data_IF_975611471131
#
_entry.id   IF_975611471131
#
_cell.length_a   1.000
_cell.length_b   1.000
_cell.length_c   1.000
_cell.angle_alpha   90.00
_cell.angle_beta   90.00
_cell.angle_gamma   90.00
#
_symmetry.space_group_name_H-M   'P 1'
#
loop_
_entity.id
_entity.type
_entity.pdbx_description
1 polymer ?
#
# COMPACT_ATOMS: atom_id res chain seq x y z
N UNK A 1 -13.57 29.25 9.19
CA UNK A 1 -13.23 29.45 7.63
C UNK A 1 -14.18 30.82 7.31
N UNK A 2 -14.77 31.13 7.44
CA UNK A 2 -15.46 32.85 7.27
C UNK A 2 -14.21 33.83 7.47
N UNK A 3 -13.44 33.71 8.36
CA UNK A 3 -12.28 34.66 8.44
C UNK A 3 -11.19 35.29 7.29
N UNK A 4 -10.61 33.52 6.85
CA UNK A 4 -10.14 33.89 5.60
C UNK A 4 -10.49 33.85 4.36
N UNK A 5 -11.75 33.67 4.09
CA UNK A 5 -12.50 34.47 3.04
C UNK A 5 -12.01 36.16 2.72
N UNK A 6 -12.77 36.62 4.18
CA UNK A 6 -12.71 37.90 4.09
C UNK A 6 -11.27 38.42 3.83
N UNK A 7 -10.60 37.78 4.06
CA UNK A 7 -9.03 38.13 4.41
C UNK A 7 -8.26 38.22 3.25
N UNK A 8 -8.95 37.26 1.61
CA UNK A 8 -8.46 37.35 0.34
C UNK A 8 -9.09 38.30 0.09
N UNK A 9 -10.65 38.19 0.49
CA UNK A 9 -11.31 39.54 -0.48
C UNK A 9 -10.73 40.72 0.21
N UNK A 10 -9.98 41.21 1.17
CA UNK A 10 -9.52 42.42 1.26
C UNK A 10 -8.07 42.62 0.32
N UNK A 11 -7.15 41.71 0.05
CA UNK A 11 -6.02 41.26 -0.38
C UNK A 11 -6.54 41.82 -1.72
N UNK A 12 -7.52 41.08 -2.75
CA UNK A 12 -7.85 41.45 -3.54
C UNK A 12 -8.00 43.05 -3.92
N UNK A 13 -9.44 43.25 -3.20
CA UNK A 13 -9.41 44.82 -2.81
C UNK A 13 -8.34 45.70 -2.76
N UNK A 14 -7.01 45.58 -1.94
CA UNK A 14 -5.94 45.80 -2.11
C UNK A 14 -5.36 46.52 -3.87
N UNK A 15 -5.59 45.26 -4.26
CA UNK A 15 -4.94 45.51 -5.64
C UNK A 15 -3.49 44.73 -5.42
N UNK A 16 -3.76 43.71 -5.08
CA UNK A 16 -2.53 42.99 -5.03
C UNK A 16 -2.77 41.74 -5.68
N UNK A 17 -1.48 41.45 -7.18
CA UNK A 17 -1.47 40.34 -7.51
C UNK A 17 -1.38 39.30 -7.35
N UNK A 18 -2.47 38.20 -6.73
CA UNK A 18 -3.02 36.74 -6.64
C UNK A 18 -3.05 35.99 -7.63
N UNK A 19 -2.26 34.77 -7.54
CA UNK A 19 -2.45 33.24 -8.43
C UNK A 19 -3.94 32.84 -8.12
N UNK A 20 -4.81 32.72 -8.95
CA UNK A 20 -6.29 32.38 -8.52
C UNK A 20 -6.03 30.70 -8.35
N UNK A 21 -4.82 29.63 -8.98
CA UNK A 21 -4.86 28.34 -8.82
C UNK A 21 -4.04 28.23 -7.95
N UNK A 22 -2.91 28.30 -7.43
CA UNK A 22 -2.02 28.59 -6.54
C UNK A 22 -2.39 29.24 -5.08
N UNK A 23 -2.93 30.42 -4.83
CA UNK A 23 -3.11 31.23 -3.95
C UNK A 23 -4.63 31.03 -3.26
N UNK A 24 -5.79 30.29 -3.98
CA UNK A 24 -6.94 30.05 -3.69
C UNK A 24 -7.83 29.66 -2.60
N UNK A 25 -6.46 28.23 -2.42
CA UNK A 25 -5.85 28.03 -1.36
C UNK A 25 -4.65 28.47 -0.24
N UNK A 26 -5.22 29.06 0.37
CA UNK A 26 -4.28 29.50 1.49
C UNK A 26 -3.23 28.78 2.10
N UNK A 27 -3.83 26.78 2.31
CA UNK A 27 -3.21 25.96 2.95
C UNK A 27 -1.80 25.73 2.02
N UNK A 28 -1.60 26.15 0.52
CA UNK A 28 -0.78 26.05 -0.19
C UNK A 28 -0.09 26.96 -0.80
N UNK A 29 -0.51 28.10 0.04
CA UNK A 29 0.59 29.31 0.39
C UNK A 29 2.44 29.09 0.62
N UNK A 30 2.58 29.25 -0.48
CA UNK A 30 4.15 28.70 -0.31
C UNK A 30 4.94 29.60 0.55
N UNK A 31 5.28 29.01 1.92
CA UNK A 31 5.68 29.60 3.07
C UNK A 31 6.79 30.69 3.23
N UNK A 32 6.40 31.88 3.16
CA UNK A 32 7.70 33.23 2.47
C UNK A 32 7.84 33.40 4.12
N UNK A 33 9.61 33.50 3.96
CA UNK A 33 10.23 34.17 5.20
C UNK A 33 9.80 35.29 5.79
N UNK A 34 9.85 34.71 7.08
CA UNK A 34 9.32 35.46 8.34
C UNK A 34 7.59 35.03 8.25
N UNK A 35 6.90 33.98 8.05
CA UNK A 35 5.70 33.67 8.24
C UNK A 35 5.63 32.93 9.53
N UNK A 36 4.79 33.18 10.28
CA UNK A 36 4.57 32.34 11.34
C UNK A 36 2.66 30.83 11.09
N UNK A 37 3.78 30.02 11.61
CA UNK A 37 2.77 29.36 11.63
C UNK A 37 1.71 28.57 12.44
N UNK A 38 0.69 28.95 11.98
CA UNK A 38 -0.03 29.32 13.23
C UNK A 38 -0.73 27.74 13.92
N UNK A 39 -0.23 27.04 13.65
CA UNK A 39 -0.50 25.74 14.48
C UNK A 39 0.61 25.29 16.14
N UNK A 40 2.05 26.06 14.91
CA UNK A 40 3.07 25.13 16.11
C UNK A 40 3.96 26.92 16.59
N UNK A 41 4.01 27.83 15.87
CA UNK A 41 4.31 28.74 16.51
C UNK A 41 5.73 29.46 15.75
N UNK A 42 6.13 28.35 15.20
CA UNK A 42 7.26 28.55 14.16
C UNK A 42 7.68 29.73 12.93
N UNK A 43 8.91 30.14 13.14
CA UNK A 43 8.70 31.22 11.83
C UNK A 43 9.92 30.53 10.42
N UNK A 44 8.99 30.54 9.20
CA UNK A 44 9.62 30.44 7.87
C UNK A 44 11.10 30.61 8.07
N UNK A 45 12.62 29.78 7.99
CA UNK A 45 13.35 30.41 8.10
C UNK A 45 14.49 30.38 6.47
N UNK A 46 14.84 31.14 6.22
CA UNK A 46 15.69 30.67 5.07
C UNK A 46 16.97 30.33 5.76
N UNK A 47 17.24 28.88 5.00
CA UNK A 47 18.37 27.75 5.41
C UNK A 47 19.85 28.02 4.32
N UNK A 48 21.05 28.21 5.15
CA UNK A 48 22.09 27.70 3.99
C UNK A 48 22.07 26.81 3.86
N UNK A 49 23.08 26.20 2.78
CA UNK A 49 23.72 24.70 1.78
C UNK A 49 24.65 24.17 2.92
N UNK A 50 25.24 25.16 3.78
CA UNK A 50 25.98 24.43 4.58
C UNK A 50 25.31 24.14 6.36
N UNK A 51 24.18 24.80 6.05
CA UNK A 51 23.54 24.53 7.51
C UNK A 51 22.80 23.03 7.34
N UNK A 52 22.08 22.82 5.89
CA UNK A 52 21.65 21.60 5.74
C UNK A 52 22.65 20.88 5.51
N UNK A 53 23.82 20.44 5.29
CA UNK A 53 24.72 19.71 5.51
C UNK A 53 25.14 18.99 7.36
N UNK A 54 24.96 20.14 8.17
CA UNK A 54 25.27 19.73 9.58
C UNK A 54 24.23 18.59 10.31
N UNK A 55 24.12 18.25 10.88
CA UNK A 55 22.94 17.16 11.85
C UNK A 55 22.07 18.80 12.59
N UNK A 56 20.91 18.56 11.69
CA UNK A 56 20.01 19.05 12.34
C UNK A 56 19.99 19.99 13.95
N UNK A 57 19.99 19.18 14.69
CA UNK A 57 20.48 19.22 16.14
C UNK A 57 21.07 20.63 16.81
N UNK A 58 22.06 20.68 15.91
CA UNK A 58 23.65 21.79 15.79
C UNK A 58 22.89 23.10 15.86
N UNK A 59 21.49 23.51 14.58
CA UNK A 59 21.37 24.46 14.32
C UNK A 59 19.77 24.96 14.54
N UNK A 60 19.09 24.13 14.95
CA UNK A 60 17.70 23.92 15.30
C UNK A 60 17.12 25.03 16.51
N UNK A 61 17.78 25.04 17.40
CA UNK A 61 18.03 26.73 18.28
C UNK A 61 18.19 27.76 17.90
N UNK A 62 18.92 27.73 16.29
CA UNK A 62 18.82 28.93 15.73
C UNK A 62 17.49 29.66 15.33
N UNK A 63 16.70 28.54 14.85
CA UNK A 63 15.17 29.01 14.10
C UNK A 63 14.56 30.12 15.04
N UNK A 64 14.17 31.07 13.75
CA UNK A 64 13.61 31.93 14.65
C UNK A 64 11.99 30.67 14.91
N UNK A 65 11.06 31.30 16.04
CA UNK A 65 10.40 30.59 17.01
C UNK A 65 9.08 32.20 17.70
N UNK A 66 7.88 32.28 17.72
CA UNK A 66 6.62 33.27 18.31
C UNK A 66 6.97 32.22 20.11
N UNK A 67 6.91 32.79 21.22
CA UNK A 67 7.15 33.12 22.31
C UNK A 67 6.40 31.79 23.16
N UNK A 68 4.97 31.41 22.57
CA UNK A 68 3.99 30.45 22.35
C UNK A 68 4.84 29.58 21.79
N UNK A 69 5.81 29.24 20.63
CA UNK A 69 5.73 28.04 20.15
C UNK A 69 5.81 26.74 20.46
N UNK A 70 5.25 25.85 20.14
CA UNK A 70 4.98 24.86 20.26
C UNK A 70 6.54 23.53 20.47
N UNK A 71 7.28 23.12 20.96
CA UNK A 71 8.65 22.54 21.16
C UNK A 71 8.65 21.40 20.00
N UNK A 72 10.01 21.53 19.24
CA UNK A 72 10.07 20.90 18.09
C UNK A 72 10.67 19.70 18.71
N UNK A 73 9.71 18.66 18.09
CA UNK A 73 9.91 16.86 17.87
C UNK A 73 11.40 16.76 17.63
N UNK A 74 12.17 16.30 18.57
CA UNK A 74 13.95 16.12 18.64
C UNK A 74 14.24 14.52 18.59
N UNK A 75 12.97 13.97 18.59
CA UNK A 75 12.95 12.34 17.99
C UNK A 75 12.11 12.03 16.57
N UNK A 76 12.69 11.51 15.58
CA UNK A 76 11.25 10.74 14.88
C UNK A 76 10.85 9.83 15.87
N UNK A 77 9.61 9.77 15.61
CA UNK A 77 8.63 8.86 16.04
C UNK A 77 9.05 7.42 15.12
N UNK A 78 10.21 6.77 15.45
CA UNK A 78 10.90 5.62 15.00
C UNK A 78 10.30 4.95 16.14
N UNK A 79 9.38 3.94 15.37
CA UNK A 79 8.40 3.02 15.85
C UNK A 79 9.72 1.62 16.68
N UNK A 80 10.00 2.02 17.93
CA UNK A 80 10.48 1.27 18.49
C UNK A 80 10.47 -0.11 17.82
N UNK A 81 11.45 -1.04 16.79
CA UNK A 81 10.93 -2.29 16.86
C UNK A 81 11.56 -3.24 17.94
N UNK A 82 10.51 -3.37 18.67
CA UNK A 82 10.54 -4.61 19.81
C UNK A 82 10.74 -5.93 19.37
N UNK A 83 11.29 -6.11 18.21
CA UNK A 83 12.27 -7.73 17.85
C UNK A 83 13.74 -7.04 17.29
N UNK A 84 14.58 -6.79 18.14
CA UNK A 84 16.06 -6.78 18.01
C UNK A 84 16.13 -8.56 18.15
N UNK A 85 15.57 -9.32 16.66
CA UNK A 85 15.92 -10.56 16.63
C UNK A 85 17.67 -10.52 16.72
N UNK A 86 18.66 -11.16 17.39
CA UNK A 86 19.66 -11.42 17.62
C UNK A 86 19.88 -12.12 16.07
N UNK A 87 20.06 -11.79 15.58
CA UNK A 87 20.57 -13.26 14.24
C UNK A 87 22.17 -13.80 14.80
N UNK A 88 21.57 -14.77 15.18
CA UNK A 88 23.24 -15.80 15.07
C UNK A 88 23.90 -15.45 14.08
N UNK A 89 24.87 -14.81 14.09
CA UNK A 89 25.87 -15.49 12.91
C UNK A 89 26.09 -16.69 12.64
N UNK A 90 25.59 -17.25 11.09
CA UNK A 90 25.52 -18.56 10.60
C UNK A 90 27.00 -18.08 9.84
N UNK A 91 28.12 -18.62 9.88
CA UNK A 91 29.53 -18.26 9.12
C UNK A 91 28.77 -19.02 7.63
N UNK A 92 27.33 -18.83 7.13
CA UNK A 92 26.77 -19.21 5.52
C UNK A 92 26.66 -18.16 5.11
N UNK A 93 27.42 -17.73 3.93
CA UNK A 93 26.58 -16.61 2.89
C UNK A 93 24.94 -16.74 2.86
N UNK A 94 24.12 -16.13 3.33
CA UNK A 94 22.97 -16.34 2.82
C UNK A 94 22.86 -16.47 1.25
N UNK A 95 22.37 -17.75 0.84
CA UNK A 95 22.12 -18.39 -0.37
C UNK A 95 20.83 -17.24 -1.20
N UNK A 96 20.79 -16.67 -2.39
CA UNK A 96 20.59 -15.52 -3.46
C UNK A 96 18.98 -16.72 -3.84
N UNK A 97 17.90 -16.16 -3.84
CA UNK A 97 16.61 -16.67 -3.61
C UNK A 97 16.15 -15.94 -4.90
N UNK A 98 15.69 -16.71 -6.21
CA UNK A 98 15.05 -16.24 -6.98
C UNK A 98 13.70 -16.51 -6.86
N UNK A 99 12.54 -15.26 -7.04
CA UNK A 99 10.94 -16.01 -7.37
C UNK A 99 10.24 -15.08 -8.41
N UNK A 100 9.08 -15.62 -8.65
CA UNK A 100 7.95 -14.61 -9.41
C UNK A 100 7.21 -13.90 -8.63
N UNK A 101 7.03 -12.60 -8.63
CA UNK A 101 5.90 -12.16 -7.94
C UNK A 101 4.78 -11.56 -9.42
N UNK A 102 3.50 -11.34 -8.86
CA UNK A 102 2.86 -10.72 -9.77
C UNK A 102 2.27 -9.38 -8.94
N UNK A 103 1.79 -8.40 -9.71
CA UNK A 103 1.34 -6.84 -9.18
C UNK A 103 -0.10 -7.32 -9.19
N UNK A 104 -0.35 -6.48 -7.63
CA UNK A 104 -1.75 -6.42 -7.42
C UNK A 104 -2.88 -5.25 -8.54
N UNK A 105 -2.11 -4.80 -8.98
CA UNK A 105 -2.52 -3.86 -9.72
C UNK A 105 -3.54 -4.38 -11.14
N UNK A 106 -4.68 -3.47 -11.19
CA UNK A 106 -5.41 -4.11 -12.76
C UNK A 106 -4.67 -3.16 -13.61
N UNK A 107 -3.72 -3.26 -14.65
CA UNK A 107 -3.39 -2.84 -15.69
C UNK A 107 -4.42 -1.87 -16.48
N UNK A 108 -3.81 -0.74 -17.43
CA UNK A 108 -5.54 0.02 -17.95
C UNK A 108 -5.68 0.68 -17.18
N UNK A 109 -6.20 0.68 -15.95
CA UNK A 109 -7.00 1.55 -14.44
C UNK A 109 -5.85 2.02 -13.94
N UNK A 110 -6.53 3.35 -13.46
CA UNK A 110 -5.65 4.56 -12.26
C UNK A 110 -5.55 4.34 -11.21
N UNK A 111 -6.30 3.63 -10.73
CA UNK A 111 -7.00 3.66 -9.37
C UNK A 111 -7.43 2.12 -8.74
N UNK A 112 -7.46 1.07 -9.35
CA UNK A 112 -7.87 -0.74 -9.25
C UNK A 112 -6.66 -1.67 -8.56
N UNK A 113 -6.99 -1.96 -8.06
CA UNK A 113 -6.23 -2.77 -7.42
C UNK A 113 -6.97 -4.35 -7.15
N UNK A 114 -6.47 -5.71 -7.78
CA UNK A 114 -7.11 -7.19 -7.30
C UNK A 114 -6.57 -7.30 -5.58
N UNK A 115 -7.61 -8.17 -5.01
CA UNK A 115 -7.00 -8.40 -3.75
C UNK A 115 -6.15 -9.45 -4.52
N UNK A 116 -4.85 -9.88 -4.05
CA UNK A 116 -4.07 -11.23 -3.97
C UNK A 116 -3.13 -10.75 -2.79
N UNK A 117 -3.45 -11.73 -2.08
CA UNK A 117 -2.03 -12.07 -0.71
C UNK A 117 -2.20 -13.19 -0.05
N UNK A 118 -1.16 -13.53 0.44
CA UNK A 118 -1.22 -14.74 1.42
C UNK A 118 -1.86 -14.61 2.14
N UNK A 119 -3.02 -15.50 2.87
CA UNK A 119 -3.93 -15.27 4.04
C UNK A 119 -2.87 -15.23 5.47
N UNK A 120 -3.12 -14.66 6.17
CA UNK A 120 -2.30 -14.51 8.14
C UNK A 120 -2.08 -15.79 8.15
N UNK A 121 -1.00 -15.70 9.19
CA UNK A 121 -0.54 -16.60 9.77
C UNK A 121 -1.40 -17.46 10.76
N UNK A 122 -1.58 -16.64 11.41
CA UNK A 122 -2.36 -16.61 12.66
C UNK A 122 -3.94 -16.83 11.82
N UNK A 123 -4.57 -17.24 11.01
CA UNK A 123 -5.42 -17.74 10.45
C UNK A 123 -5.29 -19.43 10.60
N UNK A 124 -4.27 -20.16 11.21
CA UNK A 124 -4.46 -21.72 10.55
C UNK A 124 -3.65 -22.24 10.13
N UNK A 125 -3.87 -23.69 10.27
CA UNK A 125 -3.52 -24.33 8.51
C UNK A 125 -4.28 -24.12 7.27
N UNK A 126 -3.88 -24.35 6.33
CA UNK A 126 -4.16 -23.79 5.16
C UNK A 126 -5.88 -24.33 4.95
N UNK A 127 -6.54 -25.77 5.54
CA UNK A 127 -7.42 -25.57 5.72
C UNK A 127 -8.75 -24.84 6.94
N UNK A 128 -8.22 -24.33 7.37
CA UNK A 128 -8.69 -23.37 8.21
C UNK A 128 -8.59 -21.94 8.07
N UNK A 129 -7.76 -22.06 7.22
CA UNK A 129 -7.52 -20.72 6.91
C UNK A 129 -8.47 -19.99 5.52
N UNK A 130 -8.63 -21.26 4.83
CA UNK A 130 -9.66 -21.52 3.80
C UNK A 130 -10.75 -20.89 4.18
N UNK A 131 -10.93 -21.97 5.21
CA UNK A 131 -12.28 -21.62 6.04
C UNK A 131 -12.82 -19.65 6.46
N UNK A 132 -11.57 -19.56 7.25
CA UNK A 132 -11.99 -17.96 7.54
C UNK A 132 -12.12 -17.17 6.17
N UNK A 133 -11.15 -17.05 5.21
CA UNK A 133 -11.32 -16.81 3.99
C UNK A 133 -12.38 -16.57 3.61
N UNK A 134 -13.52 -17.96 3.24
CA UNK A 134 -14.76 -17.34 2.87
C UNK A 134 -16.00 -16.72 3.98
N UNK A 135 -15.77 -17.01 5.22
CA UNK A 135 -15.97 -15.70 6.28
C UNK A 135 -16.04 -14.42 5.60
N UNK A 136 -14.75 -14.39 5.05
CA UNK A 136 -14.29 -12.66 4.95
C UNK A 136 -15.00 -12.65 3.52
N UNK A 137 -14.75 -13.12 2.61
CA UNK A 137 -15.35 -13.18 1.01
C UNK A 137 -17.06 -12.47 1.23
N UNK A 138 -17.38 -13.74 2.04
CA UNK A 138 -19.09 -13.38 2.18
C UNK A 138 -19.49 -12.05 3.13
N UNK A 139 -18.36 -12.13 3.88
CA UNK A 139 -18.44 -10.04 4.58
C UNK A 139 -18.25 -9.11 3.72
N UNK A 140 -17.41 -9.18 2.52
CA UNK A 140 -17.20 -8.03 1.20
C UNK A 140 -18.03 -8.25 0.12
N UNK A 141 -19.03 -9.25 0.18
CA UNK A 141 -19.38 -9.61 -1.13
C UNK A 141 -18.33 -9.99 -2.06
N UNK A 142 -16.89 -10.54 -2.07
CA UNK A 142 -15.91 -10.31 -2.78
C UNK A 142 -16.22 -11.41 -4.45
N UNK A 143 -17.28 -12.16 -4.49
CA UNK A 143 -17.69 -13.08 -4.90
C UNK A 143 -16.63 -14.29 -5.31
N UNK A 144 -16.25 -14.71 -6.69
CA UNK A 144 -15.24 -15.94 -6.87
C UNK A 144 -14.12 -15.90 -6.85
N UNK A 145 -13.06 -16.30 -5.78
CA UNK A 145 -12.23 -16.31 -5.13
C UNK A 145 -11.01 -17.63 -5.40
N UNK A 146 -9.92 -17.98 -6.11
CA UNK A 146 -9.26 -18.91 -6.13
C UNK A 146 -8.16 -18.36 -4.90
N UNK A 147 -7.73 -20.48 -4.48
CA UNK A 147 -6.67 -20.45 -3.62
C UNK A 147 -5.81 -21.52 -3.68
N UNK A 148 -4.69 -21.14 -3.44
CA UNK A 148 -3.40 -21.79 -3.82
C UNK A 148 -2.80 -21.89 -2.29
N UNK A 149 -2.00 -23.24 -2.16
CA UNK A 149 -1.07 -23.97 -1.04
C UNK A 149 0.05 -23.93 -1.90
N UNK A 150 1.25 -23.53 -0.54
CA UNK A 150 2.92 -24.08 -0.33
C UNK A 150 2.85 -25.38 0.05
N UNK A 151 1.64 -25.84 1.00
CA UNK A 151 1.99 -26.74 1.96
C UNK A 151 1.87 -26.26 3.50
N UNK A 152 2.51 -24.83 3.22
CA UNK A 152 2.59 -24.19 4.91
C UNK A 152 1.49 -22.82 5.32
N UNK A 153 1.06 -21.84 4.09
CA UNK A 153 0.29 -21.00 3.71
C UNK A 153 -0.71 -20.91 2.28
N UNK A 154 -1.62 -20.50 2.59
CA UNK A 154 -2.50 -20.29 1.20
C UNK A 154 -2.66 -19.10 0.52
N UNK A 155 -2.61 -19.22 -0.51
CA UNK A 155 -2.33 -17.43 -1.45
C UNK A 155 -4.11 -17.66 -1.61
N UNK A 156 -4.53 -16.23 -2.09
CA UNK A 156 -5.60 -16.36 -2.09
C UNK A 156 -6.10 -14.85 -2.97
N UNK A 157 -6.81 -15.47 -3.97
CA UNK A 157 -6.71 -14.40 -5.25
C UNK A 157 -8.42 -13.98 -5.23
N UNK A 158 -8.60 -12.66 -5.36
CA UNK A 158 -10.17 -12.41 -5.47
C UNK A 158 -9.84 -11.22 -6.92
N UNK A 159 -10.63 -12.02 -8.13
CA UNK A 159 -9.96 -11.14 -9.21
C UNK A 159 -11.28 -10.36 -9.51
N UNK A 160 -11.23 -8.96 -8.67
CA UNK A 160 -12.37 -8.04 -8.87
C UNK A 160 -11.42 -6.49 -8.72
N UNK A 161 -11.73 -5.55 -9.53
CA UNK A 161 -10.95 -4.52 -9.87
C UNK A 161 -11.51 -3.54 -8.80
N UNK A 162 -10.64 -3.59 -7.73
CA UNK A 162 -11.35 -2.88 -6.49
C UNK A 162 -10.58 -1.51 -6.40
N UNK A 163 -11.37 -0.75 -6.38
CA UNK A 163 -10.58 0.47 -5.66
C UNK A 163 -9.46 0.63 -4.53
N UNK A 164 -8.46 1.31 -4.77
CA UNK A 164 -7.29 1.09 -3.33
C UNK A 164 -7.49 1.66 -2.64
N UNK A 165 -8.44 2.34 -2.06
CA UNK A 165 -8.70 2.82 -1.00
C UNK A 165 -9.69 1.92 -0.30
N UNK A 166 -10.84 1.48 -0.99
CA UNK A 166 -11.54 0.39 -0.30
C UNK A 166 -10.80 -1.42 0.03
N UNK A 167 -9.66 -1.11 -1.15
CA UNK A 167 -8.92 -2.39 -1.02
C UNK A 167 -8.26 -1.94 0.22
N UNK A 168 -7.37 -0.77 0.74
CA UNK A 168 -6.68 -0.35 1.58
C UNK A 168 -7.48 -0.83 2.82
N UNK A 169 -8.64 -0.49 3.16
CA UNK A 169 -9.96 -0.36 4.43
C UNK A 169 -10.33 -1.49 4.73
N UNK A 170 -10.27 -2.35 3.45
CA UNK A 170 -10.67 -4.34 3.31
C UNK A 170 -9.23 -4.90 4.52
N UNK A 171 -8.33 -4.96 3.60
CA UNK A 171 -7.06 -5.36 4.18
C UNK A 171 -6.57 -4.99 5.85
N UNK A 172 -6.64 -3.60 5.45
CA UNK A 172 -6.57 -2.64 7.18
C UNK A 172 -7.52 -3.95 8.30
N UNK A 173 -8.65 -4.04 8.12
CA UNK A 173 -9.51 -4.51 9.05
C UNK A 173 -9.43 -5.87 9.22
N UNK A 174 -9.07 -6.49 8.10
CA UNK A 174 -8.92 -8.06 8.62
C UNK A 174 -7.44 -8.72 8.42
N UNK A 175 -6.64 -7.95 8.68
CA UNK A 175 -5.12 -8.18 9.51
C UNK A 175 -4.14 -8.60 7.94
N UNK A 176 -4.64 -8.34 7.27
CA UNK A 176 -3.95 -8.45 5.60
C UNK A 176 -2.55 -7.00 5.70
N UNK A 177 -1.51 -7.12 6.40
CA UNK A 177 -0.97 -5.70 6.53
C UNK A 177 0.02 -5.44 5.79
N UNK A 178 0.36 -6.21 5.31
CA UNK A 178 1.11 -6.14 3.84
C UNK A 178 1.13 -5.52 2.95
N UNK A 179 -0.53 -6.27 2.18
CA UNK A 179 -1.11 -5.58 1.27
C UNK A 179 -1.65 -4.38 1.54
N UNK A 180 -2.27 -3.96 2.73
CA UNK A 180 -2.53 -2.41 2.90
C UNK A 180 -1.43 -1.96 2.58
N UNK A 181 -0.30 -1.96 3.38
CA UNK A 181 1.08 -1.22 3.15
C UNK A 181 1.54 -1.12 2.05
N UNK A 182 1.95 -1.76 1.29
CA UNK A 182 1.98 -1.90 0.18
C UNK A 182 1.65 -1.29 -1.00
N UNK A 183 0.11 -1.16 -1.10
CA UNK A 183 -1.16 -0.74 -1.85
C UNK A 183 -1.24 0.91 -0.99
N UNK A 184 -0.65 1.17 0.03
CA UNK A 184 -1.38 2.34 0.43
C UNK A 184 -0.19 3.34 -0.10
N UNK A 185 1.32 2.88 0.11
CA UNK A 185 2.60 3.74 -0.35
C UNK A 185 3.18 3.52 -1.50
N UNK A 186 2.55 2.28 -2.40
CA UNK A 186 2.86 2.18 -3.54
C UNK A 186 2.27 1.85 -4.63
N UNK A 187 0.82 2.30 -4.43
CA UNK A 187 -0.43 2.34 -5.52
C UNK A 187 -0.57 0.57 -5.26
N UNK A 188 0.14 0.02 -5.36
CA UNK A 188 -0.19 -1.81 -5.43
C UNK A 188 0.73 -2.66 -4.84
N UNK A 189 0.49 -3.53 -4.29
CA UNK A 189 1.43 -4.83 -3.90
C UNK A 189 2.23 -6.11 -5.03
N UNK A 190 3.45 -6.18 -4.81
CA UNK A 190 3.84 -6.99 -5.74
C UNK A 190 3.54 -8.27 -4.83
N UNK A 191 3.33 -9.73 -5.19
CA UNK A 191 3.37 -10.83 -4.41
C UNK A 191 3.76 -12.14 -4.97
N UNK A 192 4.56 -12.89 -4.32
CA UNK A 192 4.96 -13.68 -4.51
C UNK A 192 3.72 -15.31 -4.92
N UNK A 193 4.27 -15.57 -6.22
CA UNK A 193 3.10 -16.89 -6.55
C UNK A 193 3.89 -17.76 -6.89
N UNK A 194 5.53 -17.99 -6.75
CA UNK A 194 6.13 -19.26 -7.18
C UNK A 194 6.77 -20.03 -5.66
N UNK A 195 7.28 -21.02 -5.66
CA UNK A 195 8.19 -21.29 -4.89
C UNK A 195 9.47 -20.24 -5.01
N UNK A 196 10.46 -20.18 -3.96
CA UNK A 196 11.82 -19.62 -4.02
C UNK A 196 12.84 -20.28 -4.81
N UNK A 197 13.64 -20.00 -5.57
CA UNK A 197 14.64 -20.61 -6.34
C UNK A 197 16.17 -20.39 -6.05
N UNK A 198 16.94 -21.55 -5.47
CA UNK A 198 18.42 -21.11 -4.46
C UNK A 198 18.96 -21.72 -6.12
N UNK A 199 20.38 -20.82 -5.68
CA UNK A 199 21.61 -21.76 -6.49
C UNK A 199 21.50 -22.95 -6.16
N UNK A 200 21.66 -23.21 -5.01
CA UNK A 200 22.20 -24.54 -4.49
C UNK A 200 20.69 -25.20 -4.30
N UNK A 201 19.71 -24.37 -3.66
CA UNK A 201 18.86 -25.65 -3.03
C UNK A 201 17.90 -26.19 -3.96
N UNK A 202 17.78 -25.22 -5.12
CA UNK A 202 16.68 -25.28 -6.21
C UNK A 202 15.49 -24.72 -5.96
N UNK A 203 14.55 -25.10 -7.17
CA UNK A 203 13.37 -24.74 -6.41
C UNK A 203 12.82 -25.10 -5.00
N UNK A 204 12.38 -24.28 -4.61
CA UNK A 204 11.11 -24.51 -2.93
C UNK A 204 9.77 -25.24 -3.74
N UNK A 205 9.18 -25.43 -2.55
CA UNK A 205 7.82 -26.08 -3.08
C UNK A 205 7.23 -25.21 -4.18
N UNK A 206 5.68 -26.19 -4.71
CA UNK A 206 5.32 -25.80 -5.38
C UNK A 206 4.01 -24.93 -5.09
N UNK A 207 3.58 -24.20 -5.71
CA UNK A 207 2.18 -23.88 -5.84
C UNK A 207 0.70 -24.54 -6.11
N UNK A 208 0.14 -25.35 -5.02
CA UNK A 208 -0.95 -26.39 -5.81
C UNK A 208 -2.14 -25.55 -5.53
N UNK A 209 -2.98 -25.73 -6.92
CA UNK A 209 -4.44 -25.19 -6.67
C UNK A 209 -4.91 -25.98 -5.63
N UNK A 210 -5.99 -25.15 -4.88
CA UNK A 210 -6.78 -25.67 -4.03
C UNK A 210 -7.95 -25.79 -4.59
N UNK A 211 -8.88 -25.27 -4.62
CA UNK A 211 -9.76 -24.61 -6.03
C UNK A 211 -10.55 -22.90 -5.70
N UNK A 212 -11.67 -22.79 -6.60
CA UNK A 212 -12.08 -21.26 -6.99
C UNK A 212 -13.74 -21.74 -5.80
N UNK A 213 -13.60 -20.67 -4.78
CA UNK A 213 -14.78 -20.78 -3.98
C UNK A 213 -15.49 -19.58 -3.85
N UNK A 214 -16.66 -19.40 -2.25
CA UNK A 214 -17.41 -17.69 -2.46
C UNK A 214 -17.91 -17.53 -3.80
N UNK A 215 -18.55 -18.34 -5.05
CA UNK A 215 -19.34 -17.96 -6.16
C UNK A 215 -20.38 -18.03 -6.01
N UNK A 216 -20.96 -18.07 -5.23
CA UNK A 216 -22.50 -17.63 -4.27
C UNK A 216 -22.71 -16.09 -4.28
N UNK A 217 -21.01 -15.65 -4.25
CA UNK A 217 -21.59 -13.74 -3.78
C UNK A 217 -21.59 -12.90 -5.22
N UNK A 218 -21.11 -13.93 -6.01
CA UNK A 218 -20.97 -13.00 -7.28
C UNK A 218 -21.46 -12.41 -7.88
N UNK A 219 -23.23 -12.14 -7.52
CA UNK A 219 -24.09 -11.43 -7.86
C UNK A 219 -24.27 -9.93 -7.03
N UNK A 220 -23.66 -10.82 -5.70
CA UNK A 220 -23.72 -9.27 -4.53
C UNK A 220 -22.47 -8.46 -4.92
N UNK A 221 -21.29 -8.85 -5.91
CA UNK A 221 -20.18 -8.08 -5.98
C UNK A 221 -20.22 -6.78 -6.79
N UNK A 222 -20.31 -5.63 -6.08
CA UNK A 222 -20.05 -4.53 -6.91
C UNK A 222 -19.15 -3.86 -7.82
N UNK A 223 -17.96 -5.01 -7.80
CA UNK A 223 -16.83 -4.38 -8.28
C UNK A 223 -16.60 -5.64 -9.93
N UNK A 224 -16.59 -4.59 -10.78
CA UNK A 224 -16.33 -5.48 -11.84
C UNK A 224 -15.02 -6.33 -11.76
N UNK A 225 -15.04 -7.35 -12.52
CA UNK A 225 -14.03 -8.05 -12.83
C UNK A 225 -12.40 -7.65 -13.44
N UNK A 226 -11.47 -8.23 -12.53
CA UNK A 226 -10.07 -7.52 -13.29
C UNK A 226 -9.69 -8.63 -14.74
N UNK A 227 -9.31 -8.02 -15.76
CA UNK A 227 -8.91 -9.04 -16.80
C UNK A 227 -7.90 -9.95 -16.43
N UNK A 228 -7.10 -9.44 -16.06
CA UNK A 228 -5.28 -9.45 -16.03
C UNK A 228 -5.15 -11.03 -14.86
N UNK A 229 -6.02 -10.69 -13.58
CA UNK A 229 -6.27 -11.38 -12.37
C UNK A 229 -7.21 -12.56 -12.80
N UNK A 230 -8.01 -12.42 -13.86
CA UNK A 230 -8.61 -13.87 -13.93
C UNK A 230 -7.75 -14.62 -15.19
N UNK A 231 -7.05 -13.88 -16.00
CA UNK A 231 -6.28 -14.81 -17.11
C UNK A 231 -4.69 -15.35 -16.29
N UNK A 232 -4.19 -14.74 -14.72
CA UNK A 232 -3.64 -15.06 -14.04
C UNK A 232 -3.76 -16.33 -13.53
N UNK A 233 -5.38 -16.43 -13.00
CA UNK A 233 -5.80 -17.50 -12.60
C UNK A 233 -5.93 -18.71 -13.48
N UNK A 234 -6.96 -18.29 -14.12
CA UNK A 234 -6.29 -19.38 -15.96
C UNK A 234 -5.08 -20.23 -15.64
N UNK A 235 -4.30 -19.07 -15.66
CA UNK A 235 -2.63 -19.56 -16.12
C UNK A 235 -2.39 -20.61 -15.15
N UNK A 236 -2.39 -20.34 -13.95
CA UNK A 236 -2.09 -20.59 -12.68
C UNK A 236 -3.31 -22.37 -12.31
N UNK A 237 -3.55 -22.60 -12.79
CA UNK A 237 -4.86 -23.54 -13.19
C UNK A 237 -6.00 -23.74 -12.27
N UNK A 238 -6.38 -22.36 -12.13
CA UNK A 238 -7.81 -22.22 -11.55
C UNK A 238 -9.05 -21.19 -12.46
N UNK A 239 -9.32 -21.87 -13.68
CA UNK A 239 -9.42 -20.48 -14.41
C UNK A 239 -11.54 -20.33 -13.51
N UNK A 240 -11.75 -18.92 -13.76
CA UNK A 240 -13.23 -18.60 -13.16
C UNK A 240 -13.81 -18.21 -14.62
N UNK A 241 -15.59 -18.50 -13.68
CA UNK A 241 -16.42 -18.24 -14.71
C UNK A 241 -16.58 -16.57 -14.44
N UNK A 242 -16.72 -15.55 -14.93
CA UNK A 242 -16.71 -14.05 -15.37
C UNK A 242 -18.77 -14.46 -15.75
N UNK A 243 -19.29 -14.01 -14.15
CA UNK A 243 -21.02 -13.52 -14.59
C UNK A 243 -20.78 -12.57 -15.59
N UNK A 244 -21.96 -11.72 -16.03
CA UNK A 244 -22.55 -10.84 -17.04
C UNK A 244 -21.85 -9.42 -16.34
N UNK A 245 -20.88 -9.49 -15.34
CA UNK A 245 -20.48 -8.15 -14.65
C UNK A 245 -19.56 -8.09 -15.79
N UNK A 246 -19.20 -6.15 -15.83
CA UNK A 246 -17.82 -5.90 -16.69
C UNK A 246 -16.74 -6.50 -16.73
N UNK A 247 -15.90 -6.66 -16.85
CA UNK A 247 -14.56 -6.34 -17.08
C UNK A 247 -13.61 -5.11 -17.37
N UNK A 248 -12.88 -5.34 -16.01
CA UNK A 248 -12.25 -4.13 -16.49
C UNK A 248 -10.27 -4.32 -16.27
N UNK A 249 -9.55 -3.47 -17.21
CA UNK A 249 -8.18 -3.49 -17.60
C UNK A 249 -7.85 -4.72 -18.52
N UNK A 250 -6.73 -4.73 -18.82
CA UNK A 250 -6.28 -5.30 -20.17
C UNK A 250 -6.07 -6.98 -19.28
N UNK A 251 -5.80 -7.92 -20.20
CA UNK A 251 -5.58 -9.51 -19.80
C UNK A 251 -4.23 -10.00 -19.65
N UNK A 252 -3.65 -8.88 -19.89
CA UNK A 252 -1.59 -9.50 -19.77
C UNK A 252 -1.39 -9.06 -17.77
N UNK A 253 -1.49 -9.61 -17.10
CA UNK A 253 -0.97 -9.53 -15.44
C UNK A 253 0.60 -8.82 -15.82
N UNK A 254 1.00 -7.83 -14.83
CA UNK A 254 2.39 -7.25 -13.85
C UNK A 254 3.06 -8.00 -13.56
N UNK A 255 4.04 -8.88 -14.09
CA UNK A 255 4.63 -10.13 -13.91
C UNK A 255 6.06 -9.63 -13.49
N UNK A 256 6.77 -10.23 -13.03
CA UNK A 256 8.49 -9.63 -13.06
C UNK A 256 8.98 -10.79 -11.90
N UNK A 257 10.45 -11.00 -12.47
CA UNK A 257 11.04 -12.12 -11.31
C UNK A 257 11.99 -11.36 -10.47
N UNK A 258 12.36 -11.48 -9.27
CA UNK A 258 13.03 -10.91 -8.18
C UNK A 258 14.16 -11.65 -7.21
N UNK A 259 15.44 -11.14 -7.05
CA UNK A 259 16.49 -11.87 -6.50
C UNK A 259 16.36 -11.34 -5.13
N UNK A 260 16.48 -11.92 -4.22
CA UNK A 260 16.50 -11.71 -2.64
C UNK A 260 17.73 -12.14 -1.90
N UNK A 261 18.46 -11.80 -0.92
CA UNK A 261 19.44 -12.43 -0.02
C UNK A 261 18.74 -12.42 1.28
#
# INVERSE_FOLDING_TARGET
RASRKELLEQVVQAGHPVDTKITADIRRIIRLPGSVHGKTGWICSILTLEQLQQPFKKWMDSLKRHDAAIDMPKKSKSKKSFFTRVKKPSNIEPEKYASIEVSTHVPGTKNRSAFLEWLPKNWGEPQEAVKKALDFCALYSLGATAFWTDGERTLMLTPRAIPREQLVKIAKKNGFLNLKKEVEKKDHAWIRISGEFGEHSGWGGDLIPINVLAQETNSDCIWPWSQAHLQLAENMGLPMQKDGTEGSGNEQPSIRIVQRK
#
